data_IF_079079114642
#
_entry.id   IF_079079114642
#
_cell.length_a   1.000
_cell.length_b   1.000
_cell.length_c   1.000
_cell.angle_alpha   90.00
_cell.angle_beta   90.00
_cell.angle_gamma   90.00
#
_symmetry.space_group_name_H-M   'P 1'
#
loop_
_entity.id
_entity.type
_entity.pdbx_description
1 polymer ?
#
# COMPACT_ATOMS: atom_id res chain seq x y z
N UNK A 1 29.07 8.34 -21.22
CA UNK A 1 29.91 7.16 -21.24
C UNK A 1 28.81 6.65 -21.29
N UNK A 2 27.52 5.76 -21.73
CA UNK A 2 26.81 4.50 -21.12
C UNK A 2 27.03 3.32 -20.75
N UNK A 3 26.72 3.36 -18.96
CA UNK A 3 26.44 1.94 -18.42
C UNK A 3 25.87 1.75 -18.82
N UNK A 4 26.02 0.27 -19.65
CA UNK A 4 24.85 -0.88 -19.91
C UNK A 4 25.92 -1.59 -18.96
N UNK A 5 25.20 -1.57 -17.59
CA UNK A 5 25.27 -2.95 -16.31
C UNK A 5 24.23 -3.67 -16.65
N UNK A 6 24.52 -4.65 -16.69
CA UNK A 6 23.39 -6.03 -16.19
C UNK A 6 23.23 -6.64 -14.88
N UNK A 7 22.09 -5.90 -14.16
CA UNK A 7 21.65 -6.32 -12.54
C UNK A 7 22.02 -7.65 -12.22
N UNK A 8 23.42 -7.89 -11.28
CA UNK A 8 23.92 -9.07 -10.76
C UNK A 8 22.71 -9.81 -10.45
N UNK A 9 22.81 -11.30 -10.53
CA UNK A 9 22.44 -12.31 -10.12
C UNK A 9 22.67 -12.17 -8.34
N UNK A 10 22.00 -12.68 -7.64
CA UNK A 10 21.67 -12.74 -6.04
C UNK A 10 22.76 -13.23 -6.04
N UNK A 11 23.20 -14.45 -6.48
CA UNK A 11 24.43 -15.61 -6.35
C UNK A 11 25.70 -14.34 -6.63
N UNK A 12 25.93 -13.28 -6.75
CA UNK A 12 26.89 -12.38 -7.25
C UNK A 12 27.57 -11.50 -6.42
N UNK A 13 26.19 -11.00 -5.08
CA UNK A 13 25.44 -9.88 -4.70
C UNK A 13 27.05 -10.37 -3.15
N UNK A 14 27.97 -9.27 -3.54
CA UNK A 14 28.83 -9.00 -2.24
C UNK A 14 28.02 -8.90 -1.00
N UNK A 15 28.79 -9.66 0.23
CA UNK A 15 27.55 -9.84 1.73
C UNK A 15 27.52 -8.94 1.95
N UNK A 16 28.26 -7.63 1.51
CA UNK A 16 27.97 -6.30 2.30
C UNK A 16 26.49 -5.38 1.39
N UNK A 17 25.96 -6.19 0.51
CA UNK A 17 25.01 -5.39 -0.24
C UNK A 17 23.97 -6.76 -0.54
N UNK A 18 23.56 -7.70 0.57
CA UNK A 18 23.15 -8.30 0.74
C UNK A 18 21.29 -7.73 1.39
N UNK A 19 19.94 -7.56 0.80
CA UNK A 19 19.22 -7.01 1.79
C UNK A 19 19.12 -7.88 3.31
N UNK A 20 19.25 -7.45 4.32
CA UNK A 20 19.23 -8.00 5.61
C UNK A 20 17.94 -8.35 5.67
N UNK A 21 17.61 -9.82 5.15
CA UNK A 21 16.16 -10.98 5.82
C UNK A 21 16.20 -10.55 7.03
N UNK A 22 15.45 -9.64 7.23
CA UNK A 22 14.79 -9.68 9.16
C UNK A 22 13.81 -10.78 8.91
N UNK A 23 14.61 -11.58 9.81
CA UNK A 23 14.32 -12.74 10.06
C UNK A 23 13.00 -12.23 11.28
N UNK A 24 11.75 -11.84 11.12
CA UNK A 24 10.38 -11.56 11.98
C UNK A 24 9.64 -12.71 12.50
N UNK A 25 9.85 -12.95 13.72
CA UNK A 25 8.71 -13.65 14.44
C UNK A 25 7.64 -13.64 13.67
N UNK A 26 7.14 -14.85 13.34
CA UNK A 26 5.33 -14.19 12.76
C UNK A 26 4.05 -14.00 14.34
N UNK A 27 3.86 -12.70 13.97
CA UNK A 27 3.29 -12.14 15.08
C UNK A 27 1.74 -12.55 14.12
N UNK A 28 0.42 -12.68 14.87
CA UNK A 28 -1.23 -12.94 14.92
C UNK A 28 -0.84 -13.88 14.00
N UNK A 29 -2.23 -14.09 13.27
CA UNK A 29 -2.57 -15.35 12.48
C UNK A 29 -1.93 -15.30 10.85
N UNK A 30 -2.13 -17.00 10.54
CA UNK A 30 -1.92 -17.20 8.90
C UNK A 30 -3.17 -17.76 8.27
N UNK A 31 -3.60 -17.20 7.69
CA UNK A 31 -4.25 -17.57 7.18
C UNK A 31 -4.31 -18.24 5.18
N UNK A 32 -4.06 -19.23 4.82
CA UNK A 32 -3.64 -19.84 3.58
C UNK A 32 -4.90 -19.09 2.50
N UNK A 33 -5.06 -18.76 1.61
CA UNK A 33 -5.87 -18.75 -0.02
C UNK A 33 -5.52 -18.86 -1.24
N UNK A 34 -6.31 -18.90 -2.10
CA UNK A 34 -6.05 -19.54 -3.14
C UNK A 34 -5.06 -18.81 -4.24
N UNK A 35 -5.41 -17.43 -4.32
CA UNK A 35 -4.75 -16.58 -5.14
C UNK A 35 -4.74 -15.04 -4.68
N UNK A 36 -4.29 -14.25 -5.33
CA UNK A 36 -3.51 -12.95 -5.40
C UNK A 36 -5.24 -12.33 -5.17
N UNK A 37 -6.42 -12.06 -5.89
CA UNK A 37 -7.16 -11.65 -5.52
C UNK A 37 -8.02 -11.59 -4.15
N UNK A 38 -8.00 -13.45 -3.87
CA UNK A 38 -8.92 -13.55 -2.42
C UNK A 38 -7.81 -12.92 -1.46
N UNK A 39 -7.15 -13.15 -1.29
CA UNK A 39 -5.53 -12.10 -0.76
C UNK A 39 -5.96 -10.88 -0.31
N UNK A 40 -5.93 -10.08 -1.30
CA UNK A 40 -6.24 -8.73 -1.21
C UNK A 40 -7.65 -8.45 -0.54
N UNK A 41 -8.82 -9.25 -0.82
CA UNK A 41 -9.83 -9.29 -0.31
C UNK A 41 -10.13 -9.46 1.16
N UNK A 42 -8.95 -10.59 1.42
CA UNK A 42 -9.39 -10.87 2.70
C UNK A 42 -8.74 -9.54 3.47
N UNK A 43 -7.51 -9.37 3.24
CA UNK A 43 -6.41 -8.16 3.70
C UNK A 43 -7.60 -6.74 3.97
N UNK A 44 -8.19 -6.63 2.93
CA UNK A 44 -8.80 -5.82 3.11
C UNK A 44 -10.30 -5.39 3.63
N UNK A 45 -10.77 -6.64 3.64
CA UNK A 45 -12.16 -6.73 4.76
C UNK A 45 -11.52 -6.84 6.03
N UNK A 46 -10.62 -7.62 6.67
CA UNK A 46 -10.20 -7.64 7.71
C UNK A 46 -9.55 -6.02 8.04
N UNK A 47 -9.19 -4.79 7.71
CA UNK A 47 -8.59 -3.92 7.90
C UNK A 47 -9.46 -3.09 8.09
N UNK A 48 -9.17 -2.18 9.20
CA UNK A 48 -10.22 -0.90 9.34
C UNK A 48 -10.24 0.40 8.54
N UNK A 49 -8.11 0.31 7.73
CA UNK A 49 -7.81 1.19 7.27
C UNK A 49 -7.01 0.30 6.06
N UNK A 50 -6.42 1.32 4.70
CA UNK A 50 -5.36 0.61 4.46
C UNK A 50 -4.09 1.73 4.33
N UNK A 51 -3.35 1.35 4.44
CA UNK A 51 -1.94 2.24 4.14
C UNK A 51 -0.81 1.70 2.70
N UNK A 52 -0.67 2.89 2.23
CA UNK A 52 0.71 2.63 1.51
C UNK A 52 1.83 3.06 1.90
N UNK A 53 2.89 2.64 1.70
CA UNK A 53 4.27 3.28 1.99
C UNK A 53 5.07 3.27 0.40
N UNK A 54 6.25 3.91 0.60
CA UNK A 54 6.99 4.33 -0.89
C UNK A 54 7.48 3.14 -1.19
N UNK A 55 7.07 2.92 -2.94
CA UNK A 55 7.44 1.58 -3.68
C UNK A 55 6.95 2.31 -4.88
N UNK A 56 7.51 0.90 -5.77
CA UNK A 56 7.14 0.69 -7.03
C UNK A 56 5.76 0.40 -7.62
N UNK A 57 5.76 0.00 -8.91
CA UNK A 57 4.19 -0.57 -9.79
C UNK A 57 3.72 -1.15 -8.74
N UNK A 58 3.94 -2.37 -7.63
CA UNK A 58 3.62 -3.30 -7.38
C UNK A 58 2.49 -2.25 -6.45
N UNK A 59 2.96 -1.40 -6.22
CA UNK A 59 2.25 -0.66 -4.62
C UNK A 59 1.88 0.35 -5.30
N UNK A 60 1.77 0.75 -6.36
CA UNK A 60 1.17 1.82 -6.96
C UNK A 60 -0.43 1.13 -7.84
N UNK A 61 -0.26 -0.24 -8.18
CA UNK A 61 -1.42 -0.96 -8.80
C UNK A 61 -2.16 -1.18 -7.34
N UNK A 62 -1.71 -1.66 -6.71
CA UNK A 62 -2.65 -2.13 -5.36
C UNK A 62 -3.48 -1.04 -4.93
N UNK A 63 -2.45 0.23 -4.68
CA UNK A 63 -3.15 1.18 -4.20
C UNK A 63 -4.03 1.93 -4.85
N UNK A 64 -4.19 1.93 -6.37
CA UNK A 64 -5.52 2.76 -7.22
C UNK A 64 -6.69 1.22 -7.23
N UNK A 65 -6.37 0.31 -7.04
CA UNK A 65 -7.37 -0.68 -6.75
C UNK A 65 -8.33 -0.39 -5.75
N UNK A 66 -7.68 -0.60 -4.35
CA UNK A 66 -8.47 0.16 -3.16
C UNK A 66 -9.11 1.26 -3.45
N UNK A 67 -8.06 2.40 -3.78
CA UNK A 67 -8.42 3.88 -3.98
C UNK A 67 -10.70 3.67 -4.93
N UNK A 68 -10.34 3.00 -6.20
CA UNK A 68 -11.03 2.37 -6.82
C UNK A 68 -12.67 1.42 -6.33
N UNK A 69 -12.25 0.54 -5.05
CA UNK A 69 -13.09 -0.13 -5.05
C UNK A 69 -13.76 0.76 -3.67
N UNK A 70 -12.87 1.59 -3.05
CA UNK A 70 -13.43 3.05 -2.63
C UNK A 70 -14.50 3.41 -3.41
N UNK A 71 -14.19 4.55 -4.66
CA UNK A 71 -15.25 4.93 -5.45
C UNK A 71 -16.31 4.55 -5.89
N UNK A 72 -16.48 3.06 -5.71
CA UNK A 72 -17.61 2.03 -6.22
C UNK A 72 -19.06 1.81 -5.30
N UNK A 73 -17.31 2.50 -3.89
CA UNK A 73 -18.91 2.33 -2.91
C UNK A 73 -18.52 0.72 -2.09
N UNK A 74 -17.87 0.06 -2.43
CA UNK A 74 -17.35 -1.53 -2.03
C UNK A 74 -16.72 -1.50 -0.78
N UNK A 75 -16.22 -0.49 -0.25
CA UNK A 75 -15.62 -0.32 1.15
C UNK A 75 -15.73 1.22 1.32
N UNK A 76 -15.72 1.71 2.94
CA UNK A 76 -15.86 3.14 3.41
C UNK A 76 -14.25 3.37 3.81
N UNK A 77 -13.35 2.55 4.03
CA UNK A 77 -12.05 2.73 4.97
C UNK A 77 -11.45 3.83 3.95
N UNK A 78 -11.01 4.46 4.92
CA UNK A 78 -9.92 5.83 3.99
C UNK A 78 -8.65 4.75 3.93
N UNK A 79 -7.79 5.26 2.44
CA UNK A 79 -6.79 5.37 2.12
C UNK A 79 -5.68 6.00 2.99
N UNK A 80 -4.85 5.98 3.61
CA UNK A 80 -3.48 6.39 4.01
C UNK A 80 -1.95 6.67 3.30
N UNK A 81 -1.59 7.40 2.63
CA UNK A 81 -0.41 7.41 1.69
C UNK A 81 0.66 8.26 3.03
N UNK A 82 1.92 6.87 3.37
CA UNK A 82 2.63 7.72 3.77
C UNK A 82 3.84 8.61 3.40
N UNK A 83 3.54 9.83 2.93
CA UNK A 83 4.69 10.93 2.15
C UNK A 83 5.94 11.24 2.78
N UNK A 84 6.92 9.99 3.33
CA UNK A 84 8.21 10.04 3.62
C UNK A 84 8.78 10.87 2.25
N UNK A 85 9.53 12.05 2.60
CA UNK A 85 10.29 13.05 1.67
C UNK A 85 9.38 13.35 0.42
N UNK A 86 8.24 13.89 0.55
CA UNK A 86 7.27 14.21 -0.34
C UNK A 86 7.06 12.84 -1.68
N UNK A 87 7.29 11.90 -1.63
CA UNK A 87 7.23 10.76 -2.43
C UNK A 87 6.03 10.62 -3.39
N UNK A 88 4.88 10.83 -2.83
CA UNK A 88 3.51 10.71 -3.25
C UNK A 88 3.23 12.51 -4.02
N UNK A 89 4.21 13.52 -3.72
CA UNK A 89 3.39 14.65 -3.90
C UNK A 89 3.08 14.85 -5.94
N UNK A 90 3.70 14.13 -6.79
CA UNK A 90 3.49 14.01 -8.01
C UNK A 90 2.04 13.14 -8.13
N UNK A 91 1.53 12.39 -7.46
CA UNK A 91 0.86 11.23 -7.73
C UNK A 91 -0.63 12.05 -6.44
N UNK A 92 -0.56 12.68 -5.51
CA UNK A 92 -1.76 13.66 -4.97
C UNK A 92 -1.63 14.95 -6.23
N UNK A 93 -0.76 15.51 -6.95
CA UNK A 93 -0.94 16.39 -7.66
C UNK A 93 -1.65 16.04 -9.27
N UNK A 94 -1.56 14.91 -9.78
CA UNK A 94 -2.27 14.37 -10.66
C UNK A 94 -3.60 13.79 -10.57
N UNK A 95 -4.31 13.24 -8.93
CA UNK A 95 -5.24 13.16 -8.45
C UNK A 95 -5.99 14.42 -8.54
N UNK A 96 -5.53 15.13 -7.66
CA UNK A 96 -6.64 17.12 -7.81
C UNK A 96 -6.60 17.48 -9.39
N UNK A 97 -5.24 17.33 -10.46
CA UNK A 97 -6.09 17.76 -11.31
C UNK A 97 -7.31 16.79 -12.37
N UNK A 98 -7.32 15.75 -11.85
CA UNK A 98 -8.14 14.26 -12.13
C UNK A 98 -9.51 15.20 -11.54
N UNK A 99 -9.82 15.46 -10.46
CA UNK A 99 -10.97 15.98 -9.95
C UNK A 99 -11.06 17.74 -10.80
N UNK A 100 -10.06 18.06 -10.85
CA UNK A 100 -10.63 19.59 -11.46
C UNK A 100 -10.72 19.59 -12.80
N UNK A 101 -10.53 18.50 -13.72
CA UNK A 101 -10.84 17.93 -14.88
C UNK A 101 -12.29 17.31 -14.98
N UNK A 102 -12.70 17.02 -14.06
CA UNK A 102 -13.86 16.09 -13.76
C UNK A 102 -13.86 14.67 -13.97
N UNK A 103 -13.00 14.25 -13.95
CA UNK A 103 -12.50 12.38 -13.85
C UNK A 103 -13.15 11.76 -12.46
N UNK A 104 -12.79 12.95 -11.47
CA UNK A 104 -13.41 12.43 -9.92
C UNK A 104 -14.29 13.20 -9.65
N UNK A 105 -14.91 12.76 -8.91
CA UNK A 105 -16.35 13.50 -8.19
C UNK A 105 -15.19 14.25 -7.35
N UNK A 106 -15.26 14.89 -6.67
CA UNK A 106 -14.67 16.55 -5.88
C UNK A 106 -14.94 15.22 -4.31
N UNK A 107 -16.09 15.01 -3.93
CA UNK A 107 -16.42 14.04 -2.70
C UNK A 107 -15.70 12.76 -2.52
N UNK A 108 -15.13 12.24 -3.51
CA UNK A 108 -13.89 11.05 -3.61
C UNK A 108 -12.75 11.44 -3.37
N UNK A 109 -12.36 12.99 -3.24
CA UNK A 109 -10.89 13.47 -3.25
C UNK A 109 -10.46 12.64 -1.85
N UNK A 110 -11.45 12.93 -0.71
CA UNK A 110 -11.43 12.76 0.87
C UNK A 110 -11.01 11.36 0.74
N UNK A 111 -11.03 10.27 -0.31
CA UNK A 111 -10.33 8.86 -0.23
C UNK A 111 -9.25 8.73 0.99
N UNK A 112 -8.38 9.71 -0.20
CA UNK A 112 -7.09 9.38 0.28
C UNK A 112 -6.46 10.62 1.20
N UNK A 113 -5.93 10.09 2.41
CA UNK A 113 -5.42 10.60 3.57
C UNK A 113 -3.81 10.90 3.24
N UNK A 114 -2.97 11.35 3.59
CA UNK A 114 -1.76 12.01 3.28
C UNK A 114 -1.00 12.62 4.37
N UNK A 115 0.26 11.68 5.08
CA UNK A 115 0.79 12.80 5.84
C UNK A 115 2.08 11.95 5.80
N UNK A 116 3.19 13.08 6.50
CA UNK A 116 4.46 12.71 5.86
C UNK A 116 5.20 11.87 7.30
N UNK A 117 4.67 11.69 8.23
CA UNK A 117 5.16 10.90 9.40
C UNK A 117 4.02 9.43 9.52
N UNK A 118 4.50 8.30 10.24
CA UNK A 118 3.43 7.31 10.58
C UNK A 118 3.15 8.07 11.83
N UNK A 119 3.06 8.35 12.79
CA UNK A 119 2.28 8.97 13.92
C UNK A 119 0.86 10.15 13.02
N UNK A 120 1.87 10.74 12.51
CA UNK A 120 0.02 11.99 11.88
C UNK A 120 -0.82 11.27 11.28
N UNK A 121 0.07 10.58 10.02
CA UNK A 121 -1.10 9.55 9.02
C UNK A 121 -1.80 8.64 10.44
N UNK A 122 -1.45 7.71 11.33
CA UNK A 122 -2.81 6.90 12.10
C UNK A 122 -3.14 7.45 12.84
N UNK A 123 -2.96 8.84 13.43
CA UNK A 123 -3.86 9.58 13.76
C UNK A 123 -4.96 10.12 13.09
N UNK A 124 -4.65 10.88 12.12
CA UNK A 124 -5.75 10.94 10.94
C UNK A 124 -6.51 10.27 10.69
N UNK A 125 -6.06 8.38 10.35
CA UNK A 125 -6.84 7.51 10.16
C UNK A 125 -7.81 7.18 11.18
N UNK A 126 -7.18 7.23 12.47
CA UNK A 126 -7.83 7.07 13.72
C UNK A 126 -9.30 7.66 14.00
N UNK A 127 -9.17 9.08 13.60
CA UNK A 127 -10.18 10.07 13.38
C UNK A 127 -11.12 9.88 12.64
N UNK A 128 -10.68 9.36 11.31
CA UNK A 128 -11.96 8.91 10.50
C UNK A 128 -12.11 7.33 10.64
N UNK A 129 -12.35 6.45 11.74
CA UNK A 129 -12.16 5.72 11.73
C UNK A 129 -13.44 4.99 12.99
N UNK A 130 -13.53 6.11 13.39
CA UNK A 130 -14.48 6.18 15.15
C UNK A 130 -14.05 5.37 16.21
N UNK A 131 -13.35 4.04 16.07
CA UNK A 131 -13.11 3.01 16.71
C UNK A 131 -11.58 3.15 16.93
N UNK A 132 -11.24 2.97 18.45
CA UNK A 132 -10.17 3.27 19.24
C UNK A 132 -8.97 2.11 18.53
N UNK A 133 -9.11 1.17 17.88
CA UNK A 133 -8.55 -0.22 17.48
C UNK A 133 -8.62 0.11 16.30
N UNK A 134 -7.17 0.78 15.59
CA UNK A 134 -7.32 0.11 14.16
C UNK A 134 -6.31 -0.41 13.23
N UNK A 135 -7.10 -1.66 12.68
CA UNK A 135 -6.49 -3.11 11.96
C UNK A 135 -6.05 -2.13 10.88
N UNK A 136 -4.03 -1.96 10.61
CA UNK A 136 -4.10 -1.22 9.89
C UNK A 136 -3.74 -2.29 8.37
N UNK A 137 -4.42 -2.79 7.34
CA UNK A 137 -3.64 -3.03 6.35
C UNK A 137 -2.39 -2.09 5.66
N UNK A 138 -1.30 -2.65 5.68
CA UNK A 138 -0.12 -2.02 4.98
C UNK A 138 -0.36 -2.81 3.46
N UNK A 139 -0.58 -1.76 2.43
CA UNK A 139 -0.78 -2.17 1.01
C UNK A 139 1.18 -2.54 0.90
N UNK A 140 1.62 -4.28 0.91
CA UNK A 140 2.58 -4.25 0.71
C UNK A 140 2.80 -5.51 -0.47
N UNK A 141 3.46 -5.88 -1.19
CA UNK A 141 3.76 -6.71 -2.42
C UNK A 141 4.54 -7.96 -1.46
N UNK A 142 4.08 -8.59 -1.03
CA UNK A 142 4.62 -10.01 -0.92
C UNK A 142 4.29 -11.14 -1.83
N UNK A 143 4.89 -10.77 -3.05
CA UNK A 143 5.23 -11.76 -3.88
C UNK A 143 5.64 -13.02 -3.65
N UNK A 144 5.91 -13.37 -2.43
CA UNK A 144 7.14 -14.13 -1.60
C UNK A 144 6.08 -15.18 -0.45
N UNK A 145 5.83 -16.10 -1.25
CA UNK A 145 5.49 -17.38 -0.33
C UNK A 145 4.07 -17.83 0.50
N UNK A 146 2.68 -18.14 0.44
CA UNK A 146 2.40 -18.72 1.13
C UNK A 146 0.99 -19.10 -0.47
N UNK A 147 1.16 -19.54 -1.78
CA UNK A 147 0.33 -20.17 -2.95
C UNK A 147 0.48 -21.72 -2.29
N UNK A 148 -0.04 -22.61 -1.37
CA UNK A 148 0.38 -23.56 -1.07
C UNK A 148 -0.11 -24.00 -2.43
N UNK A 149 0.99 -24.53 -3.40
CA UNK A 149 0.18 -25.12 -5.02
C UNK A 149 0.17 -26.44 -4.34
N UNK A 150 -1.12 -27.07 -4.76
CA UNK A 150 -0.97 -28.58 -4.62
C UNK A 150 -0.27 -29.60 -4.55
#
# INVERSE_FOLDING_TARGET
MSCKGRVPSMKSMQPSCRPAIVDCETVGEVRPVADMHQRKAEMAHHSDCLISLPGGYGILEELLEVITWAQLGIHNKPVGLLNVDGYYNYLLTFIDKAVDDGFINPSQRHIIVSAPTANELVQELQYMTHDGLCLVFIITFSSSTLIQKP
#
